data_IF_666364909029
#
_entry.id   IF_666364909029
#
_cell.length_a   1.000
_cell.length_b   1.000
_cell.length_c   1.000
_cell.angle_alpha   90.00
_cell.angle_beta   90.00
_cell.angle_gamma   90.00
#
_symmetry.space_group_name_H-M   'P 1'
#
loop_
_entity.id
_entity.type
_entity.pdbx_description
1 polymer ?
#
# COMPACT_ATOMS: atom_id res chain seq x y z
N UNK A 1 26.51 5.97 0.94
CA UNK A 1 25.23 5.77 1.91
C UNK A 1 24.00 6.41 0.88
N UNK A 2 24.10 8.07 1.02
CA UNK A 2 23.05 8.84 0.68
C UNK A 2 22.22 8.20 -0.43
N UNK A 3 22.95 7.27 -1.60
CA UNK A 3 21.44 6.52 -2.19
C UNK A 3 20.88 5.54 -1.83
N UNK A 4 21.23 4.97 -0.56
CA UNK A 4 20.47 3.89 0.15
C UNK A 4 19.69 4.45 1.16
N UNK A 5 19.42 5.63 1.79
CA UNK A 5 18.97 6.57 2.47
C UNK A 5 18.02 7.10 1.60
N UNK A 6 18.37 7.49 0.40
CA UNK A 6 17.31 7.84 -0.53
C UNK A 6 16.02 6.90 -0.81
N UNK A 7 16.83 5.68 -1.12
CA UNK A 7 16.02 4.03 -1.97
C UNK A 7 14.88 4.14 -0.01
N UNK A 8 15.42 4.06 0.83
CA UNK A 8 14.65 3.70 2.05
C UNK A 8 13.26 5.36 1.85
N UNK A 9 14.18 6.18 2.24
CA UNK A 9 13.11 7.56 1.87
C UNK A 9 12.26 6.87 0.58
N UNK A 10 12.27 6.99 -0.28
CA UNK A 10 11.34 6.91 -1.24
C UNK A 10 10.64 5.17 -1.29
N UNK A 11 11.09 4.29 -0.89
CA UNK A 11 10.58 3.23 -0.09
C UNK A 11 9.04 3.58 0.60
N UNK A 12 9.68 4.43 1.24
CA UNK A 12 8.52 4.90 2.65
C UNK A 12 7.60 5.85 1.85
N UNK A 13 7.77 6.91 1.38
CA UNK A 13 6.90 7.56 0.30
C UNK A 13 6.14 7.12 -0.63
N UNK A 14 6.51 5.74 -1.51
CA UNK A 14 5.77 4.70 -1.95
C UNK A 14 4.45 4.06 -1.11
N UNK A 15 4.82 4.18 0.34
CA UNK A 15 3.33 3.50 1.21
C UNK A 15 2.65 4.80 1.37
N UNK A 16 3.11 5.67 1.46
CA UNK A 16 1.99 7.22 1.50
C UNK A 16 1.22 7.55 0.48
N UNK A 17 2.37 7.91 -0.40
CA UNK A 17 1.67 8.58 -1.63
C UNK A 17 1.46 7.59 -2.67
N UNK A 18 2.09 6.74 -3.31
CA UNK A 18 1.52 5.75 -4.83
C UNK A 18 0.97 4.24 -3.89
N UNK A 19 -0.45 4.44 -4.06
CA UNK A 19 -1.98 4.56 -4.06
C UNK A 19 -2.58 4.80 -5.53
N UNK A 20 -2.03 5.59 -6.08
CA UNK A 20 -2.33 6.20 -7.73
C UNK A 20 -2.39 5.20 -8.76
N UNK A 21 -0.96 4.71 -8.94
CA UNK A 21 -0.33 4.86 -10.12
C UNK A 21 -0.41 3.08 -10.96
N UNK A 22 0.24 2.35 -10.17
CA UNK A 22 0.29 0.99 -10.21
C UNK A 22 -0.42 -0.26 -10.56
N UNK A 23 -1.77 0.11 -10.09
CA UNK A 23 -2.94 -0.96 -9.77
C UNK A 23 -3.86 -2.04 -11.26
N UNK A 24 -3.18 -1.54 -12.04
CA UNK A 24 -3.48 -2.29 -13.13
C UNK A 24 -2.37 -3.65 -13.84
N UNK A 25 -1.25 -3.51 -13.34
CA UNK A 25 0.09 -4.77 -13.20
C UNK A 25 -0.59 -6.08 -12.58
N UNK A 26 -0.01 -7.05 -12.66
CA UNK A 26 0.16 -7.94 -11.25
C UNK A 26 0.64 -7.49 -10.36
N UNK A 27 0.65 -7.34 -9.60
CA UNK A 27 1.12 -6.65 -8.20
C UNK A 27 2.90 -6.82 -7.96
N UNK A 28 3.04 -7.46 -8.45
CA UNK A 28 4.89 -7.70 -8.82
C UNK A 28 5.74 -7.57 -9.38
N UNK A 29 5.04 -6.92 -10.83
CA UNK A 29 5.28 -5.71 -11.80
C UNK A 29 5.37 -4.44 -11.49
N UNK A 30 4.32 -4.26 -10.86
CA UNK A 30 4.08 -3.28 -10.13
C UNK A 30 5.06 -2.51 -9.47
N UNK A 31 5.58 -3.15 -8.52
CA UNK A 31 6.78 -3.10 -7.31
C UNK A 31 8.01 -2.74 -7.82
N UNK A 32 8.20 -3.77 -9.07
CA UNK A 32 9.68 -3.35 -10.13
C UNK A 32 9.28 -2.34 -10.92
N UNK A 33 7.91 -1.55 -11.65
CA UNK A 33 8.37 -0.35 -12.38
C UNK A 33 8.79 0.74 -11.27
N UNK A 34 7.80 0.47 -10.46
CA UNK A 34 8.07 1.86 -9.40
C UNK A 34 9.43 2.13 -8.96
N UNK A 35 10.16 1.16 -8.77
CA UNK A 35 11.46 1.13 -8.16
C UNK A 35 12.35 1.34 -9.45
N UNK A 36 12.04 1.25 -10.92
CA UNK A 36 12.91 1.48 -11.66
C UNK A 36 12.92 3.25 -12.46
N UNK A 37 11.44 3.41 -12.02
CA UNK A 37 11.32 4.96 -12.62
C UNK A 37 11.66 6.09 -11.52
N UNK A 38 11.61 6.04 -10.78
CA UNK A 38 12.27 6.90 -9.73
C UNK A 38 13.65 6.85 -9.52
N UNK A 39 14.13 5.88 -9.13
CA UNK A 39 15.77 5.39 -9.13
C UNK A 39 16.31 6.41 -10.23
N UNK A 40 15.89 6.38 -11.66
CA UNK A 40 15.99 7.23 -12.85
C UNK A 40 16.05 8.82 -12.36
N UNK A 41 14.70 9.01 -11.88
CA UNK A 41 14.64 10.71 -12.04
C UNK A 41 15.59 11.47 -10.34
N UNK A 42 15.32 10.65 -8.98
CA UNK A 42 16.79 10.48 -8.29
C UNK A 42 18.27 10.72 -8.95
N UNK A 43 18.41 10.22 -10.07
CA UNK A 43 19.70 10.44 -10.69
C UNK A 43 20.43 11.73 -11.24
N UNK A 44 18.66 12.16 -11.90
CA UNK A 44 18.54 13.06 -13.04
C UNK A 44 18.92 14.50 -11.81
N UNK A 45 18.47 14.24 -10.92
CA UNK A 45 18.29 15.60 -9.75
C UNK A 45 20.21 16.17 -9.18
N UNK A 46 21.35 15.19 -9.38
CA UNK A 46 22.58 14.88 -9.38
C UNK A 46 23.47 15.09 -9.66
N UNK A 47 23.20 15.88 -11.17
CA UNK A 47 24.05 16.54 -12.01
C UNK A 47 24.18 18.10 -11.88
N UNK A 48 24.62 18.20 -10.65
CA UNK A 48 24.96 20.25 -10.01
C UNK A 48 24.69 19.73 -8.43
N UNK A 49 26.07 20.85 -7.83
CA UNK A 49 27.20 20.83 -7.96
C UNK A 49 28.43 20.31 -7.24
N UNK A 50 29.40 21.38 -7.29
CA UNK A 50 30.93 20.81 -6.33
C UNK A 50 30.63 21.13 -4.81
N UNK A 51 30.66 20.46 -4.21
CA UNK A 51 30.68 20.08 -2.33
C UNK A 51 30.60 21.52 -1.90
N UNK A 52 29.65 22.57 -2.02
CA UNK A 52 29.38 23.24 -1.10
C UNK A 52 27.61 23.20 0.05
N UNK A 53 28.24 23.10 1.13
CA UNK A 53 27.13 22.98 2.45
C UNK A 53 25.60 24.36 2.06
N UNK A 54 24.67 24.24 1.56
CA UNK A 54 23.92 24.66 1.47
C UNK A 54 23.60 25.60 2.58
N UNK A 55 23.20 26.82 2.73
CA UNK A 55 22.32 27.71 4.22
C UNK A 55 21.27 27.14 4.15
N UNK A 56 20.79 26.18 3.99
CA UNK A 56 19.08 25.06 4.65
C UNK A 56 19.79 24.24 5.25
N UNK A 57 21.08 24.18 5.32
CA UNK A 57 21.37 22.47 6.32
C UNK A 57 21.48 23.45 7.60
N UNK A 58 21.53 22.48 9.05
CA UNK A 58 22.06 22.20 9.70
C UNK A 58 20.98 23.60 10.87
N UNK A 59 19.96 23.83 10.44
CA UNK A 59 18.51 24.59 10.83
C UNK A 59 18.56 24.30 12.28
N UNK A 60 18.88 25.21 13.27
CA UNK A 60 18.14 25.18 14.59
C UNK A 60 16.82 25.30 15.27
N UNK A 61 15.97 25.86 14.30
CA UNK A 61 14.57 25.70 14.33
C UNK A 61 13.78 25.24 12.88
N UNK A 62 12.66 23.83 12.80
CA UNK A 62 11.88 23.88 11.75
C UNK A 62 10.52 24.21 12.05
N UNK A 63 9.43 24.75 11.33
CA UNK A 63 8.56 25.03 10.68
C UNK A 63 7.42 24.03 10.21
N UNK A 64 6.66 22.96 11.01
CA UNK A 64 5.68 22.03 10.54
C UNK A 64 4.81 22.61 9.86
N UNK A 65 4.22 22.55 8.65
CA UNK A 65 3.22 22.97 8.00
C UNK A 65 1.91 21.79 8.05
N UNK A 66 0.78 22.83 7.97
CA UNK A 66 -0.08 21.97 7.34
C UNK A 66 -0.50 21.10 5.97
N UNK A 67 -0.68 19.34 5.53
CA UNK A 67 -1.44 19.24 3.84
C UNK A 67 -3.02 18.64 4.67
N UNK A 68 -3.43 18.60 3.29
CA UNK A 68 -4.68 18.08 3.55
C UNK A 68 -4.53 16.45 3.48
N UNK A 69 -3.87 16.24 2.35
CA UNK A 69 -3.30 14.76 2.59
C UNK A 69 -1.85 14.10 2.34
N UNK A 70 -1.73 12.79 2.45
CA UNK A 70 -0.53 12.89 2.91
C UNK A 70 0.41 12.74 1.26
N UNK A 71 -0.50 12.86 -0.11
CA UNK A 71 -0.17 12.96 -0.83
C UNK A 71 0.25 14.32 -1.29
N UNK A 72 -0.20 15.55 -0.94
CA UNK A 72 0.82 16.76 -0.83
C UNK A 72 1.94 16.70 -0.08
N UNK A 73 1.42 16.16 1.51
CA UNK A 73 2.94 15.57 1.84
C UNK A 73 3.90 15.40 1.32
N UNK A 74 3.51 14.54 0.31
CA UNK A 74 4.76 13.54 -0.02
C UNK A 74 5.59 14.58 -1.34
N UNK A 75 4.24 14.99 -1.41
CA UNK A 75 5.19 15.74 -2.89
C UNK A 75 5.69 16.78 -2.27
N UNK A 76 5.32 18.03 -1.02
CA UNK A 76 6.81 18.67 -0.27
C UNK A 76 8.04 18.01 0.05
N UNK A 77 7.70 16.81 0.56
CA UNK A 77 9.09 16.18 0.89
C UNK A 77 9.77 15.72 -0.03
N UNK A 78 9.40 15.74 -1.26
CA UNK A 78 9.98 15.37 -3.01
C UNK A 78 10.90 16.61 -3.24
N UNK A 79 10.01 17.93 -2.79
CA UNK A 79 10.39 19.49 -3.51
C UNK A 79 11.04 20.01 -2.78
N UNK A 80 11.57 19.86 -1.16
CA UNK A 80 12.43 20.76 -0.77
C UNK A 80 11.71 20.41 1.17
N UNK A 81 10.73 19.41 1.46
CA UNK A 81 10.73 19.57 2.58
C UNK A 81 11.34 17.99 3.28
N UNK A 82 12.70 18.26 2.96
CA UNK A 82 13.83 17.14 3.39
C UNK A 82 14.88 17.54 4.00
N UNK A 83 15.04 18.20 5.45
CA UNK A 83 16.19 19.08 6.17
C UNK A 83 17.40 18.06 6.31
N UNK A 84 18.18 18.78 5.95
CA UNK A 84 19.89 17.87 6.40
C UNK A 84 20.88 18.29 7.51
N UNK A 85 21.21 17.30 8.24
CA UNK A 85 21.89 18.05 9.18
C UNK A 85 23.64 16.87 9.18
N UNK A 86 24.71 17.47 9.44
CA UNK A 86 25.51 17.03 9.54
C UNK A 86 26.76 17.10 10.83
N UNK A 87 27.85 16.76 10.38
CA UNK A 87 29.13 17.19 11.76
C UNK A 87 29.04 19.00 12.13
N UNK A 88 28.71 19.75 11.26
CA UNK A 88 28.77 20.96 11.48
C UNK A 88 28.06 21.45 12.21
N UNK A 89 26.71 20.68 13.02
CA UNK A 89 25.53 21.01 13.67
C UNK A 89 26.08 21.41 15.02
N UNK A 90 25.75 22.80 15.22
CA UNK A 90 26.97 23.03 16.85
C UNK A 90 25.91 23.40 18.21
N UNK A 91 24.50 23.26 17.81
CA UNK A 91 23.66 23.58 18.51
C UNK A 91 24.00 22.83 19.91
N UNK A 92 23.93 23.54 21.12
CA UNK A 92 24.03 22.82 22.27
C UNK A 92 23.27 21.46 22.26
N UNK A 93 24.11 20.25 23.00
CA UNK A 93 22.92 19.18 22.99
C UNK A 93 22.33 18.60 21.74
N UNK A 94 23.00 19.13 20.64
CA UNK A 94 22.30 18.59 19.27
C UNK A 94 20.89 18.49 19.31
N UNK A 95 19.97 19.88 19.86
CA UNK A 95 18.40 19.97 19.87
C UNK A 95 18.17 21.06 18.54
N UNK A 96 16.87 20.48 17.98
CA UNK A 96 16.36 21.02 16.99
C UNK A 96 15.17 21.68 17.34
N UNK A 97 14.62 23.01 17.33
CA UNK A 97 12.89 23.40 17.82
C UNK A 97 12.34 23.03 16.68
N UNK A 98 11.74 22.65 16.58
CA UNK A 98 10.19 22.10 16.27
C UNK A 98 8.80 23.33 16.40
N UNK A 99 8.30 24.22 15.89
CA UNK A 99 7.30 24.85 15.93
C UNK A 99 6.20 24.30 14.49
N UNK A 100 5.11 23.70 15.46
CA UNK A 100 3.62 23.80 14.65
C UNK A 100 2.94 25.12 14.24
N UNK A 101 2.94 25.39 12.83
CA UNK A 101 2.28 26.13 12.30
C UNK A 101 0.31 26.22 12.76
N UNK A 102 0.23 24.83 12.51
CA UNK A 102 -0.97 24.54 12.14
C UNK A 102 -1.34 23.13 13.37
N UNK A 103 -2.71 23.38 13.68
CA UNK A 103 -3.15 22.04 14.04
C UNK A 103 -3.15 20.81 13.82
N UNK A 104 -3.33 19.59 13.28
CA UNK A 104 -3.20 18.22 13.27
C UNK A 104 -2.61 17.05 14.11
N UNK A 105 -2.07 16.12 13.31
CA UNK A 105 -1.10 15.24 13.18
C UNK A 105 0.11 15.90 13.03
N UNK A 106 0.95 15.81 13.68
CA UNK A 106 2.89 16.39 13.85
C UNK A 106 3.22 14.88 13.42
N UNK A 107 4.01 14.99 12.28
CA UNK A 107 4.04 14.16 11.51
C UNK A 107 6.16 14.57 11.69
N UNK A 108 6.96 13.50 11.76
CA UNK A 108 8.20 13.46 11.98
C UNK A 108 8.35 12.01 11.40
N UNK A 109 9.30 11.92 10.52
CA UNK A 109 10.71 11.07 9.54
C UNK A 109 11.89 11.21 9.82
N UNK A 110 12.76 9.89 9.57
CA UNK A 110 14.03 10.11 9.84
C UNK A 110 14.60 9.12 8.55
N UNK A 111 15.42 9.81 7.70
CA UNK A 111 15.83 8.68 6.62
C UNK A 111 17.41 7.97 6.59
N UNK A 112 17.87 8.34 7.58
CA UNK A 112 19.71 8.44 7.99
C UNK A 112 19.91 7.10 8.55
N UNK A 113 21.01 6.31 7.99
CA UNK A 113 21.50 5.33 8.82
C UNK A 113 22.02 5.72 9.82
N UNK A 114 22.90 7.12 10.17
CA UNK A 114 24.00 7.26 10.97
C UNK A 114 23.24 7.22 12.32
N UNK A 115 22.18 6.63 13.00
CA UNK A 115 21.89 6.71 14.04
C UNK A 115 20.28 7.33 14.27
N UNK A 116 20.36 7.26 15.69
CA UNK A 116 18.29 7.58 16.35
C UNK A 116 18.05 8.99 16.39
N UNK A 117 17.36 9.48 15.86
CA UNK A 117 16.37 10.98 16.52
C UNK A 117 15.94 10.45 17.56
N UNK A 118 15.52 11.92 18.70
CA UNK A 118 14.89 11.39 19.51
C UNK A 118 13.76 12.54 19.50
N UNK A 119 12.58 12.02 19.92
CA UNK A 119 11.28 13.58 19.69
C UNK A 119 10.70 13.86 21.34
N UNK A 120 10.90 14.84 21.85
CA UNK A 120 10.96 15.62 22.72
C UNK A 120 9.26 16.19 22.87
N UNK A 121 9.16 16.53 24.43
CA UNK A 121 8.05 17.78 24.47
C UNK A 121 8.25 19.46 24.29
N UNK A 122 7.79 20.01 24.63
CA UNK A 122 8.72 21.24 24.69
C UNK A 122 9.53 21.72 26.25
N UNK A 123 9.24 20.67 26.82
CA UNK A 123 10.11 21.01 28.37
C UNK A 123 11.28 20.33 28.35
N UNK A 124 11.99 19.46 26.92
CA UNK A 124 13.17 18.54 26.81
C UNK A 124 13.19 17.52 27.98
N UNK A 125 12.40 17.18 28.86
CA UNK A 125 12.28 16.34 29.84
C UNK A 125 11.43 15.43 29.40
N UNK A 126 10.71 15.20 29.02
CA UNK A 126 9.69 13.76 28.31
C UNK A 126 10.32 13.43 26.81
N UNK A 127 11.13 12.29 26.75
CA UNK A 127 10.98 11.25 25.41
C UNK A 127 9.53 10.97 24.99
N UNK A 128 8.54 11.69 23.93
CA UNK A 128 7.83 11.21 23.20
C UNK A 128 8.07 9.85 22.20
N UNK A 129 9.27 9.74 21.54
CA UNK A 129 9.00 8.81 20.98
C UNK A 129 10.66 8.85 20.28
N UNK A 130 11.10 7.45 20.10
CA UNK A 130 12.76 7.82 19.17
C UNK A 130 12.67 6.80 17.81
N UNK A 131 12.97 7.58 16.97
CA UNK A 131 12.98 7.24 15.15
C UNK A 131 14.59 6.46 14.85
N UNK A 132 13.97 5.36 13.98
CA UNK A 132 15.30 4.63 13.31
C UNK A 132 15.34 4.51 11.98
N UNK A 133 16.46 4.20 11.17
CA UNK A 133 16.36 4.14 9.71
C UNK A 133 15.47 2.82 9.69
N UNK A 134 15.98 1.74 10.69
CA UNK A 134 15.66 0.29 10.04
C UNK A 134 14.62 -0.18 10.89
N UNK A 135 13.93 0.39 12.03
CA UNK A 135 12.75 -0.36 13.24
C UNK A 135 11.83 0.54 12.71
N UNK A 136 12.08 2.55 13.05
CA UNK A 136 10.86 3.31 13.33
C UNK A 136 10.97 3.89 12.86
N UNK A 137 10.90 4.21 11.63
CA UNK A 137 11.21 5.86 10.38
C UNK A 137 10.63 6.54 10.98
N UNK A 138 9.03 6.80 11.29
CA UNK A 138 8.36 7.79 11.24
C UNK A 138 7.51 7.57 12.13
N UNK A 139 6.54 8.80 13.06
CA UNK A 139 5.91 8.64 13.85
C UNK A 139 5.09 9.98 14.27
N UNK A 140 3.58 10.00 14.33
CA UNK A 140 2.48 10.66 14.35
C UNK A 140 1.55 10.75 15.69
N UNK A 141 1.82 12.25 16.05
CA UNK A 141 0.82 12.75 17.21
C UNK A 141 -0.13 13.83 16.91
N UNK A 142 -1.36 13.92 17.38
CA UNK A 142 -2.43 14.90 17.35
C UNK A 142 -1.82 16.23 18.16
N UNK A 143 -1.53 17.73 17.73
CA UNK A 143 -0.94 18.41 18.27
C UNK A 143 -1.94 19.77 18.05
N UNK A 144 -1.21 21.11 18.61
CA UNK A 144 -2.36 22.24 18.04
C UNK A 144 -0.86 23.16 17.58
N UNK A 145 -1.68 24.26 16.65
CA UNK A 145 -1.10 25.24 16.74
C UNK A 145 0.10 26.10 17.68
N UNK A 146 0.96 26.11 17.11
CA UNK A 146 2.10 26.45 18.44
C UNK A 146 2.38 25.97 19.15
N UNK A 147 2.16 24.39 19.24
CA UNK A 147 2.86 23.97 19.75
C UNK A 147 4.50 24.05 19.37
N UNK A 148 5.35 23.64 20.92
CA UNK A 148 6.62 22.99 20.22
C UNK A 148 7.34 21.80 20.79
N UNK A 149 8.20 21.20 19.88
CA UNK A 149 8.66 19.82 20.12
C UNK A 149 10.11 20.48 19.61
N UNK A 150 11.01 19.58 20.66
CA UNK A 150 12.37 19.12 20.43
C UNK A 150 12.87 18.12 19.71
N UNK A 151 13.38 17.92 18.45
CA UNK A 151 14.36 17.01 17.96
C UNK A 151 15.96 16.77 18.35
N UNK A 152 16.10 15.25 19.48
CA UNK A 152 17.40 15.20 19.45
C UNK A 152 18.30 14.44 18.80
N UNK A 153 18.92 14.99 17.90
CA UNK A 153 20.24 14.42 16.80
C UNK A 153 21.34 13.64 17.97
N UNK A 154 21.85 12.29 17.12
CA UNK A 154 22.50 11.87 17.75
C UNK A 154 24.19 12.75 17.64
N UNK A 155 24.80 12.44 18.74
CA UNK A 155 26.03 13.21 18.66
C UNK A 155 27.22 12.88 18.08
N UNK A 156 27.21 11.76 16.97
CA UNK A 156 28.01 12.06 15.83
C UNK A 156 26.97 11.92 14.68
N UNK A 157 27.42 12.67 13.73
CA UNK A 157 26.44 12.67 12.60
C UNK A 157 27.45 12.93 11.26
N UNK A 158 27.36 11.48 10.31
CA UNK A 158 27.86 12.12 9.28
C UNK A 158 26.83 12.53 7.92
N UNK A 159 25.69 12.14 8.09
CA UNK A 159 24.50 12.76 6.64
C UNK A 159 23.01 12.42 7.90
N UNK A 160 22.22 13.39 8.47
CA UNK A 160 21.38 12.56 8.99
C UNK A 160 19.93 13.64 8.40
N UNK A 161 18.93 13.44 7.88
CA UNK A 161 17.78 13.60 7.08
C UNK A 161 16.54 13.60 7.65
N UNK A 162 16.05 14.48 8.00
CA UNK A 162 14.18 14.72 8.69
C UNK A 162 13.65 15.78 8.11
N UNK A 163 12.39 15.13 7.94
CA UNK A 163 11.00 15.95 7.58
C UNK A 163 10.10 15.93 9.38
N UNK A 164 9.19 17.56 8.52
CA UNK A 164 8.93 17.85 9.76
C UNK A 164 7.85 18.31 9.49
N UNK A 165 5.88 17.53 9.36
CA UNK A 165 5.02 18.50 8.89
C UNK A 165 3.85 18.18 9.84
N UNK A 166 2.47 18.82 9.56
CA UNK A 166 1.41 18.77 9.88
C UNK A 166 0.46 17.95 8.92
N UNK A 167 -0.20 16.80 9.56
CA UNK A 167 -0.82 16.01 8.74
C UNK A 167 -2.50 16.74 8.74
N UNK A 168 -3.53 16.85 8.32
CA UNK A 168 -5.08 17.14 8.84
C UNK A 168 -5.53 15.67 9.58
N UNK A 169 -5.92 16.12 10.76
CA UNK A 169 -6.40 15.09 11.40
C UNK A 169 -7.83 15.04 11.40
N UNK A 170 -8.35 13.55 10.57
CA UNK A 170 -9.39 13.31 10.32
C UNK A 170 -9.80 13.65 8.74
N UNK A 171 -10.94 12.98 8.18
CA UNK A 171 -11.02 13.00 6.97
C UNK A 171 -12.38 12.01 6.84
N UNK A 172 -12.86 12.67 5.59
CA UNK A 172 -14.48 12.36 5.60
C UNK A 172 -14.68 11.05 4.28
N UNK A 173 -14.69 12.00 3.11
CA UNK A 173 -14.89 11.31 1.56
C UNK A 173 -13.00 10.96 1.20
N UNK A 174 -12.98 9.46 1.11
CA UNK A 174 -11.71 9.44 0.79
C UNK A 174 -11.70 9.16 -0.91
N UNK A 175 -10.82 9.76 -1.63
CA UNK A 175 -10.03 9.84 -2.95
C UNK A 175 -9.57 8.99 -3.15
N UNK A 176 -9.56 8.43 -4.58
CA UNK A 176 -8.52 7.30 -5.06
C UNK A 176 -7.38 8.10 -5.30
N UNK A 177 -6.55 7.72 -4.78
CA UNK A 177 -4.84 8.44 -5.37
C UNK A 177 -4.31 9.18 -4.30
N UNK A 178 -4.74 8.85 -3.17
CA UNK A 178 -4.63 9.94 -2.00
C UNK A 178 -4.42 9.33 -0.58
N UNK A 179 -4.21 9.66 0.26
CA UNK A 179 -3.51 9.38 1.37
C UNK A 179 -4.24 10.14 2.77
N UNK A 180 -4.44 9.60 3.90
CA UNK A 180 -5.01 10.45 4.73
C UNK A 180 -4.60 9.99 6.14
N UNK A 181 -5.02 10.59 7.44
CA UNK A 181 -4.12 10.29 8.66
C UNK A 181 -5.87 10.94 9.61
N UNK A 182 -5.75 9.79 10.82
CA UNK A 182 -6.75 10.35 11.70
C UNK A 182 -6.81 9.32 13.11
N UNK A 183 -6.73 10.85 14.14
CA UNK A 183 -6.41 10.44 15.60
C UNK A 183 -7.75 9.29 16.08
N UNK A 184 -7.95 8.53 16.34
CA UNK A 184 -8.67 7.17 17.09
C UNK A 184 -9.63 7.95 18.34
N UNK A 185 -10.31 8.07 17.85
CA UNK A 185 -11.69 9.04 19.19
C UNK A 185 -11.71 7.28 20.19
N UNK A 186 -11.74 6.16 20.19
CA UNK A 186 -12.28 4.72 20.45
C UNK A 186 -13.89 4.39 19.84
N UNK A 187 -14.00 5.12 18.75
CA UNK A 187 -15.18 4.73 18.50
C UNK A 187 -15.02 4.31 17.03
N UNK A 188 -16.67 3.31 16.35
CA UNK A 188 -15.90 3.03 15.22
C UNK A 188 -15.91 4.13 14.16
N UNK A 189 -14.89 4.80 13.60
CA UNK A 189 -14.64 5.82 12.86
C UNK A 189 -15.21 5.19 11.28
N UNK A 190 -15.81 6.41 10.13
CA UNK A 190 -16.22 5.56 9.06
C UNK A 190 -15.70 6.93 8.16
N UNK A 191 -15.59 6.58 6.66
CA UNK A 191 -15.08 6.81 5.75
C UNK A 191 -15.61 6.99 4.66
N UNK A 192 -16.62 7.49 3.61
CA UNK A 192 -17.45 7.16 3.00
C UNK A 192 -16.71 7.21 1.59
N UNK A 193 -16.75 6.62 0.12
CA UNK A 193 -16.37 6.76 -0.81
C UNK A 193 -17.44 6.31 -1.84
N UNK A 194 -17.19 6.67 -3.44
CA UNK A 194 -18.00 6.10 -4.43
C UNK A 194 -17.26 5.17 -5.37
N UNK A 195 -18.22 4.24 -5.92
CA UNK A 195 -17.56 3.63 -7.43
C UNK A 195 -18.30 4.02 -8.39
N UNK A 196 -17.77 4.84 -9.70
CA UNK A 196 -18.31 4.56 -10.78
C UNK A 196 -18.75 3.34 -11.44
N UNK A 197 -17.56 2.92 -11.95
CA UNK A 197 -17.57 1.57 -12.68
C UNK A 197 -16.83 0.64 -11.50
N UNK A 198 -17.55 -0.53 -12.33
CA UNK A 198 -16.89 -1.54 -11.80
C UNK A 198 -15.06 -1.96 -11.67
N UNK A 199 -14.43 -2.05 -10.25
CA UNK A 199 -13.59 -1.37 -10.30
C UNK A 199 -12.62 -2.93 -9.24
N UNK A 200 -11.50 -2.84 -8.95
CA UNK A 200 -10.85 -3.05 -7.90
C UNK A 200 -10.29 -2.41 -7.18
N UNK A 201 -10.67 -2.47 -5.84
CA UNK A 201 -10.54 -1.19 -4.85
C UNK A 201 -9.63 -1.97 -3.95
N UNK A 202 -8.69 -1.06 -3.28
CA UNK A 202 -7.24 -1.75 -2.69
C UNK A 202 -6.99 -0.49 -1.48
N UNK A 203 -7.23 -0.82 -0.49
CA UNK A 203 -6.97 0.18 1.07
C UNK A 203 -5.63 -0.28 1.63
N UNK A 204 -4.73 0.43 1.98
CA UNK A 204 -3.53 0.04 2.47
C UNK A 204 -3.39 1.01 3.98
N UNK A 205 -3.48 0.22 5.23
CA UNK A 205 -3.64 0.89 6.49
C UNK A 205 -2.28 0.96 7.13
N UNK A 206 -1.99 1.95 7.70
CA UNK A 206 -0.58 1.91 8.83
C UNK A 206 -1.58 2.00 9.91
N UNK A 207 -0.70 1.43 11.46
CA UNK A 207 -1.43 2.02 12.54
C UNK A 207 -0.08 2.11 13.53
N UNK A 208 -0.26 3.20 13.96
CA UNK A 208 1.17 3.90 14.47
C UNK A 208 1.78 3.04 15.72
N UNK A 209 0.91 3.47 16.67
CA UNK A 209 0.63 2.94 18.31
C UNK A 209 1.09 1.79 18.31
N UNK A 210 2.46 0.82 18.95
CA UNK A 210 2.46 -0.06 19.28
C UNK A 210 1.67 -0.76 20.60
N UNK A 211 1.54 -0.11 21.54
CA UNK A 211 0.52 0.09 22.94
C UNK A 211 -0.83 0.31 22.95
N UNK A 212 -1.30 1.10 21.55
CA UNK A 212 -2.73 1.31 21.27
C UNK A 212 -3.35 0.52 21.16
N UNK A 213 -3.33 -0.99 20.70
CA UNK A 213 -4.09 -1.97 20.02
C UNK A 213 -4.00 -2.16 18.36
N UNK A 214 -4.92 -3.16 17.79
CA UNK A 214 -5.15 -3.53 16.65
C UNK A 214 -6.08 -2.26 16.09
N UNK A 215 -6.12 -2.00 14.83
CA UNK A 215 -7.49 -1.74 14.04
C UNK A 215 -8.13 -2.47 13.53
N UNK A 216 -9.18 -2.87 13.54
CA UNK A 216 -10.24 -3.31 12.64
C UNK A 216 -10.41 -2.75 11.65
N UNK A 217 -10.41 -3.26 10.30
CA UNK A 217 -11.22 -2.99 9.03
C UNK A 217 -12.49 -4.11 8.70
N UNK A 218 -13.57 -3.04 8.13
CA UNK A 218 -14.70 -3.59 7.12
C UNK A 218 -14.96 -2.50 6.29
N UNK A 219 -15.32 -2.75 4.86
CA UNK A 219 -15.79 -2.34 3.70
C UNK A 219 -17.47 -2.64 3.73
N UNK A 220 -18.04 -1.73 3.76
CA UNK A 220 -19.56 -1.65 3.66
C UNK A 220 -19.96 -0.93 2.59
N UNK A 221 -21.38 -1.66 1.54
CA UNK A 221 -22.18 -1.11 0.49
C UNK A 221 -23.22 -0.39 0.92
N UNK A 222 -23.57 0.97 0.39
CA UNK A 222 -24.68 1.14 0.65
C UNK A 222 -25.95 0.85 0.04
N UNK A 223 -27.40 0.02 0.68
CA UNK A 223 -28.09 -0.47 -0.27
C UNK A 223 -29.37 0.00 0.48
N UNK A 224 -30.09 0.22 -0.33
CA UNK A 224 -31.48 0.67 0.01
C UNK A 224 -31.63 1.10 1.55
N UNK A 225 -31.43 2.52 2.22
CA UNK A 225 -31.15 2.99 3.14
C UNK A 225 -30.09 2.57 3.91
N UNK A 226 -29.58 1.38 3.74
CA UNK A 226 -28.85 0.36 4.92
C UNK A 226 -27.33 0.25 4.64
N UNK A 227 -26.29 0.48 4.96
CA UNK A 227 -25.19 -0.23 4.95
C UNK A 227 -24.63 -1.35 5.35
N UNK A 228 -24.59 -2.47 4.31
CA UNK A 228 -24.16 -3.66 4.20
C UNK A 228 -22.75 -3.80 4.26
N UNK A 229 -22.26 -5.15 5.30
CA UNK A 229 -20.97 -5.26 5.29
C UNK A 229 -20.85 -6.61 3.83
N UNK A 230 -19.59 -6.30 3.25
CA UNK A 230 -19.42 -6.90 2.07
C UNK A 230 -17.86 -7.95 2.38
N UNK A 231 -17.51 -8.65 1.96
CA UNK A 231 -16.24 -9.35 2.16
C UNK A 231 -16.27 -9.62 3.52
N UNK A 232 -15.01 -9.66 3.85
CA UNK A 232 -14.54 -10.06 5.15
C UNK A 232 -13.74 -9.11 5.96
N UNK A 233 -13.83 -9.25 7.22
CA UNK A 233 -12.98 -8.07 7.73
C UNK A 233 -11.59 -8.86 8.34
N UNK A 234 -11.20 -7.44 8.58
CA UNK A 234 -9.72 -7.58 8.61
C UNK A 234 -9.06 -6.77 10.06
N UNK A 235 -8.37 -7.22 10.72
CA UNK A 235 -7.47 -6.72 11.57
C UNK A 235 -5.86 -6.44 11.32
N UNK A 236 -5.62 -5.06 11.49
CA UNK A 236 -4.61 -4.57 11.22
C UNK A 236 -3.88 -4.21 12.39
N UNK A 237 -2.55 -4.87 12.97
CA UNK A 237 -1.87 -4.49 13.94
C UNK A 237 -0.63 -3.35 13.51
N UNK A 238 -0.36 -2.96 15.05
CA UNK A 238 0.57 -2.04 15.32
C UNK A 238 1.74 -2.74 14.33
N UNK A 239 2.82 -1.99 13.54
CA UNK A 239 3.67 -2.70 13.06
C UNK A 239 5.09 -1.79 13.96
N UNK A 240 6.16 -2.85 13.50
CA UNK A 240 7.88 -2.47 13.73
C UNK A 240 8.46 -2.58 12.22
N UNK A 241 7.60 -2.96 11.15
CA UNK A 241 7.99 -2.85 9.96
C UNK A 241 7.73 -2.09 9.14
N UNK A 242 8.42 -1.40 8.61
CA UNK A 242 7.92 -0.81 7.22
C UNK A 242 7.96 -0.76 5.59
N UNK A 243 7.83 -2.54 5.76
CA UNK A 243 7.66 -2.82 4.56
C UNK A 243 6.09 -3.63 4.19
N UNK A 244 5.53 -2.60 2.94
CA UNK A 244 4.30 -2.99 3.13
C UNK A 244 4.02 -4.38 2.48
N UNK A 245 3.53 -4.93 3.06
CA UNK A 245 2.94 -6.65 2.62
C UNK A 245 1.43 -6.54 1.70
N UNK A 246 1.82 -6.93 0.76
CA UNK A 246 0.54 -6.73 0.11
C UNK A 246 -0.76 -8.03 0.84
N UNK A 247 -0.72 -8.71 1.91
CA UNK A 247 -1.59 -9.67 2.42
C UNK A 247 -2.44 -8.51 3.89
N UNK A 248 -1.68 -7.62 4.32
CA UNK A 248 -2.28 -6.47 4.56
C UNK A 248 -3.07 -5.18 4.15
N UNK A 249 -3.26 -4.92 2.62
CA UNK A 249 -3.87 -4.22 2.29
C UNK A 249 -5.52 -5.04 2.09
N UNK A 250 -6.34 -4.09 2.42
CA UNK A 250 -8.06 -4.21 2.08
C UNK A 250 -7.96 -4.18 1.02
N UNK A 251 -8.22 -5.41 -0.01
CA UNK A 251 -8.75 -5.54 -1.73
C UNK A 251 -9.89 -6.20 -1.73
N UNK A 252 -10.87 -5.84 -2.44
CA UNK A 252 -12.49 -5.90 -2.84
C UNK A 252 -12.47 -5.27 -4.26
N UNK A 253 -13.08 -6.33 -4.87
CA UNK A 253 -13.91 -6.07 -6.31
C UNK A 253 -15.30 -5.53 -5.98
N UNK A 254 -15.35 -4.41 -6.52
CA UNK A 254 -16.65 -3.36 -6.18
C UNK A 254 -17.47 -3.19 -7.66
N UNK A 255 -18.54 -3.02 -7.37
CA UNK A 255 -19.17 -2.32 -8.87
C UNK A 255 -19.59 -1.18 -8.55
N UNK A 256 -20.21 -0.22 -9.54
CA UNK A 256 -20.77 0.94 -9.36
C UNK A 256 -21.75 1.24 -7.41
N UNK A 257 -21.51 2.06 -7.50
CA UNK A 257 -22.30 2.81 -6.15
C UNK A 257 -21.78 3.10 -4.47
N UNK A 258 -22.55 3.22 -3.79
CA UNK A 258 -21.88 4.22 -2.18
C UNK A 258 -21.51 3.20 -2.05
N UNK A 259 -20.20 3.56 -1.04
CA UNK A 259 -19.44 2.52 -0.16
C UNK A 259 -18.49 3.30 1.16
N UNK A 260 -18.75 2.39 2.43
CA UNK A 260 -17.84 3.44 2.99
C UNK A 260 -16.50 1.86 4.17
N UNK A 261 -15.58 2.29 4.26
CA UNK A 261 -15.47 1.74 5.12
C UNK A 261 -15.31 1.98 6.85
N UNK A 262 -15.38 1.10 7.80
CA UNK A 262 -15.93 1.18 9.05
C UNK A 262 -14.46 0.87 9.32
N UNK A 263 -14.02 1.46 11.12
CA UNK A 263 -12.68 0.77 11.49
C UNK A 263 -13.00 1.01 12.99
N UNK A 264 -12.81 -0.08 13.15
CA UNK A 264 -12.95 -0.34 15.05
C UNK A 264 -11.51 0.26 15.18
N UNK A 265 -11.28 1.10 16.37
CA UNK A 265 -10.06 1.80 16.60
C UNK A 265 -10.06 1.86 18.64
N UNK A 266 -8.82 2.17 18.51
CA UNK A 266 -8.66 2.13 20.37
C UNK A 266 -8.31 3.97 20.50
N UNK A 267 -8.88 4.50 21.44
CA UNK A 267 -8.53 5.68 21.64
C UNK A 267 -7.19 6.26 21.89
N UNK A 268 -6.75 6.97 21.29
CA UNK A 268 -4.97 7.29 21.39
C UNK A 268 -4.39 6.79 20.28
N UNK A 269 -4.78 5.71 19.66
CA UNK A 269 -4.30 5.37 18.17
C UNK A 269 -4.00 6.11 17.35
N UNK A 270 -3.11 6.18 16.43
CA UNK A 270 -3.15 7.16 15.28
C UNK A 270 -2.75 6.54 13.89
N UNK A 271 -3.94 6.45 13.10
CA UNK A 271 -3.96 5.68 11.31
C UNK A 271 -3.74 6.26 10.56
N UNK A 272 -2.80 5.88 9.41
CA UNK A 272 -2.93 6.09 8.12
C UNK A 272 -3.63 5.27 7.03
N UNK A 273 -4.54 5.63 6.08
CA UNK A 273 -5.22 4.72 5.09
C UNK A 273 -4.90 5.54 3.41
N UNK A 274 -4.13 4.77 3.01
CA UNK A 274 -3.71 5.21 1.40
C UNK A 274 -4.91 4.29 0.64
N UNK A 275 -5.59 5.11 -0.35
CA UNK A 275 -6.35 4.75 -1.21
C UNK A 275 -6.53 4.53 -2.65
N UNK A 276 -6.66 3.67 -3.40
CA UNK A 276 -6.36 3.35 -4.77
C UNK A 276 -7.76 2.56 -5.18
N UNK A 277 -7.59 2.60 -6.89
CA UNK A 277 -8.77 1.85 -7.54
C UNK A 277 -8.46 1.88 -8.75
N UNK A 278 -8.43 0.14 -9.41
CA UNK A 278 -8.17 0.40 -10.83
C UNK A 278 -9.75 -0.37 -11.73
N UNK A 279 -10.05 0.61 -12.19
CA UNK A 279 -11.37 -0.49 -13.14
C UNK A 279 -10.99 -0.94 -14.12
N UNK A 280 -12.41 -2.03 -13.96
CA UNK A 280 -11.76 -3.51 -14.41
C UNK A 280 -12.91 -4.09 -15.05
N UNK A 281 -12.75 -3.81 -16.53
CA UNK A 281 -13.76 -4.24 -17.60
C UNK A 281 -14.75 -5.50 -17.17
N UNK A 282 -15.42 -6.30 -17.50
CA UNK A 282 -16.00 -7.47 -17.23
C UNK A 282 -15.92 -8.09 -18.42
N UNK A 283 -14.69 -8.82 -19.01
CA UNK A 283 -14.42 -9.66 -20.19
C UNK A 283 -14.17 -10.69 -19.63
N UNK A 284 -15.44 -11.30 -19.26
CA UNK A 284 -15.29 -12.94 -18.58
C UNK A 284 -16.54 -13.47 -19.66
N UNK A 285 -16.27 -14.87 -19.66
CA UNK A 285 -17.43 -16.34 -20.55
C UNK A 285 -18.08 -16.75 -19.19
N UNK A 286 -19.40 -17.37 -19.33
CA UNK A 286 -19.87 -18.13 -18.35
C UNK A 286 -20.07 -19.28 -18.93
N UNK A 287 -19.65 -19.79 -19.79
CA UNK A 287 -19.70 -21.00 -20.60
C UNK A 287 -18.11 -21.74 -21.04
N UNK A 288 -18.08 -23.00 -20.63
CA UNK A 288 -17.17 -23.63 -21.51
C UNK A 288 -16.95 -23.17 -23.05
N UNK A 289 -17.89 -22.87 -23.88
CA UNK A 289 -18.01 -23.13 -25.35
C UNK A 289 -17.86 -21.38 -25.96
N UNK A 290 -17.78 -20.33 -24.76
CA UNK A 290 -17.50 -19.12 -25.15
C UNK A 290 -16.31 -18.55 -24.26
N UNK A 291 -15.71 -19.69 -24.01
CA UNK A 291 -14.45 -19.50 -23.26
C UNK A 291 -13.31 -18.23 -23.87
N UNK A 292 -12.50 -17.51 -23.16
CA UNK A 292 -12.37 -15.98 -23.53
C UNK A 292 -10.60 -16.48 -23.49
N UNK A 293 -10.10 -16.65 -24.72
CA UNK A 293 -8.68 -16.99 -24.80
C UNK A 293 -7.57 -16.31 -23.80
N UNK A 294 -6.63 -17.08 -23.36
CA UNK A 294 -5.66 -16.40 -22.82
C UNK A 294 -4.07 -16.84 -24.02
N UNK A 295 -3.78 -15.65 -24.43
CA UNK A 295 -2.33 -15.46 -24.95
C UNK A 295 -1.20 -16.40 -24.24
N UNK A 296 -0.40 -17.19 -25.13
CA UNK A 296 0.64 -17.57 -24.78
C UNK A 296 1.46 -16.32 -24.34
N UNK A 297 2.56 -16.43 -23.15
CA UNK A 297 3.18 -15.22 -22.92
C UNK A 297 2.52 -13.71 -22.20
N UNK A 298 1.52 -14.31 -21.32
CA UNK A 298 0.20 -13.38 -21.30
C UNK A 298 -0.29 -13.58 -20.38
N UNK A 299 -1.13 -13.11 -19.01
CA UNK A 299 -1.63 -13.24 -18.23
C UNK A 299 -3.33 -12.35 -18.55
N UNK A 300 -4.28 -13.36 -17.84
CA UNK A 300 -5.45 -12.66 -17.72
C UNK A 300 -5.73 -12.34 -16.35
N UNK A 301 -6.44 -10.81 -15.86
CA UNK A 301 -6.84 -10.63 -14.48
C UNK A 301 -8.25 -10.21 -14.73
N UNK A 302 -9.46 -10.68 -13.64
CA UNK A 302 -10.23 -10.29 -13.31
C UNK A 302 -10.83 -10.14 -12.04
N UNK A 303 -11.89 -9.69 -11.72
CA UNK A 303 -12.37 -9.37 -10.05
C UNK A 303 -13.81 -10.27 -10.20
N UNK A 304 -14.00 -10.74 -8.73
CA UNK A 304 -15.57 -11.30 -8.35
C UNK A 304 -16.00 -9.99 -7.61
N UNK A 305 -17.32 -9.44 -7.93
CA UNK A 305 -17.72 -8.74 -6.79
C UNK A 305 -18.56 -9.56 -5.87
N UNK A 306 -19.30 -9.07 -5.06
CA UNK A 306 -19.99 -8.63 -3.94
C UNK A 306 -21.16 -9.36 -4.92
N UNK A 307 -22.02 -10.65 -4.47
CA UNK A 307 -23.48 -11.06 -5.33
C UNK A 307 -22.46 -12.02 -6.83
N UNK A 308 -21.58 -11.63 -7.01
CA UNK A 308 -21.33 -12.46 -7.89
C UNK A 308 -21.32 -14.25 -8.12
N UNK A 309 -21.80 -14.62 -8.52
CA UNK A 309 -21.52 -16.31 -8.51
C UNK A 309 -21.51 -16.85 -9.79
N UNK A 310 -21.43 -16.33 -10.72
CA UNK A 310 -21.22 -17.44 -12.04
C UNK A 310 -19.72 -17.85 -12.34
N UNK A 311 -19.63 -19.29 -12.60
CA UNK A 311 -18.56 -19.38 -12.73
C UNK A 311 -17.75 -18.77 -14.35
N UNK A 312 -16.72 -18.53 -14.34
CA UNK A 312 -15.68 -18.18 -15.61
C UNK A 312 -15.01 -18.87 -16.12
N UNK A 313 -14.96 -18.40 -17.55
CA UNK A 313 -13.91 -19.43 -18.10
C UNK A 313 -12.92 -18.99 -19.46
N UNK A 314 -12.34 -19.51 -19.35
CA UNK A 314 -10.76 -19.20 -20.35
C UNK A 314 -10.59 -20.84 -20.85
N UNK A 315 -9.60 -20.60 -21.98
CA UNK A 315 -9.05 -21.31 -23.25
C UNK A 315 -7.51 -20.25 -23.28
N UNK A 316 -6.41 -21.73 -23.36
CA UNK A 316 -5.11 -21.87 -24.09
C UNK A 316 -5.34 -22.82 -24.61
N UNK A 317 -3.64 -22.91 -25.58
CA UNK A 317 -3.30 -23.90 -26.39
C UNK A 317 -2.12 -24.06 -26.71
N UNK A 318 -1.69 -25.65 -26.08
CA UNK A 318 -0.03 -25.62 -26.17
C UNK A 318 -0.10 -26.26 -28.11
N UNK A 319 1.45 -25.82 -28.16
CA UNK A 319 1.92 -26.22 -29.69
C UNK A 319 2.79 -27.54 -28.72
N UNK A 320 3.24 -28.34 -29.55
CA UNK A 320 4.16 -29.69 -29.19
C UNK A 320 5.50 -28.76 -29.07
N UNK A 321 6.06 -28.23 -29.74
CA UNK A 321 7.35 -27.06 -29.30
C UNK A 321 6.93 -26.42 -28.08
N UNK A 322 6.51 -26.28 -27.16
CA UNK A 322 6.04 -25.58 -26.33
C UNK A 322 6.89 -25.99 -25.20
N UNK A 323 8.51 -25.80 -24.57
CA UNK A 323 8.75 -25.79 -23.49
C UNK A 323 8.63 -25.40 -22.16
N UNK A 324 7.63 -24.78 -21.83
CA UNK A 324 6.36 -24.08 -20.48
C UNK A 324 5.45 -25.03 -20.74
N UNK A 325 4.97 -25.74 -19.55
CA UNK A 325 3.98 -26.62 -20.12
C UNK A 325 3.37 -26.32 -18.30
N UNK A 326 3.41 -24.95 -17.79
CA UNK A 326 2.68 -24.35 -16.43
C UNK A 326 1.96 -23.50 -16.69
N UNK A 327 1.08 -23.51 -15.80
CA UNK A 327 0.33 -22.78 -15.94
C UNK A 327 0.09 -21.56 -14.25
N UNK A 328 0.12 -20.43 -13.96
CA UNK A 328 0.63 -19.95 -12.82
C UNK A 328 -0.89 -19.39 -12.27
N UNK A 329 -1.18 -19.18 -11.27
CA UNK A 329 -2.46 -18.44 -10.79
C UNK A 329 -2.51 -18.38 -9.45
N UNK A 330 -2.69 -17.03 -9.20
CA UNK A 330 -2.53 -15.88 -8.08
C UNK A 330 -4.25 -15.27 -7.71
N UNK A 331 -4.53 -14.69 -6.26
CA UNK A 331 -5.23 -13.92 -5.99
C UNK A 331 -5.32 -12.66 -5.59
N UNK A 332 -5.70 -11.60 -5.13
CA UNK A 332 -5.54 -10.82 -4.42
C UNK A 332 -7.11 -10.70 -3.78
N UNK A 333 -7.06 -11.37 -2.32
CA UNK A 333 -8.44 -10.27 -1.78
C UNK A 333 -8.19 -10.31 -0.33
N UNK A 334 -9.31 -9.97 0.45
CA UNK A 334 -9.10 -9.17 2.21
C UNK A 334 -9.90 -11.12 2.77
N UNK A 335 -9.96 -11.50 2.01
CA UNK A 335 -10.46 -13.70 2.65
C UNK A 335 -11.03 -14.27 1.60
N UNK A 336 -10.84 -15.19 2.07
CA UNK A 336 -11.33 -16.25 0.97
C UNK A 336 -10.81 -16.76 -0.23
N UNK A 337 -11.11 -17.15 -1.09
CA UNK A 337 -10.61 -17.84 -2.12
C UNK A 337 -11.17 -18.00 -3.68
N UNK A 338 -9.97 -18.64 -4.58
CA UNK A 338 -10.83 -19.34 -6.08
C UNK A 338 -10.51 -20.60 -6.12
N UNK A 339 -11.33 -21.57 -6.37
CA UNK A 339 -11.06 -22.68 -7.06
C UNK A 339 -10.93 -22.54 -8.58
N UNK A 340 -9.48 -23.53 -9.32
CA UNK A 340 -9.39 -23.14 -10.59
C UNK A 340 -9.29 -24.77 -11.00
N UNK A 341 -10.35 -25.22 -12.00
CA UNK A 341 -10.70 -26.44 -12.43
C UNK A 341 -10.13 -26.67 -14.08
N UNK A 342 -9.35 -27.21 -14.27
CA UNK A 342 -8.54 -27.16 -16.04
C UNK A 342 -9.02 -28.70 -15.99
N UNK A 343 -9.38 -28.96 -17.37
CA UNK A 343 -9.25 -29.49 -18.69
C UNK A 343 -8.94 -29.45 -19.50
N UNK A 344 -9.00 -30.69 -20.36
CA UNK A 344 -8.22 -30.43 -22.11
C UNK A 344 -9.08 -31.06 -22.68
N UNK A 345 -9.20 -30.59 -23.72
CA UNK A 345 -10.11 -30.75 -24.70
C UNK A 345 -10.75 -32.32 -24.91
N UNK A 346 -11.93 -32.56 -25.70
CA UNK A 346 -12.19 -33.64 -24.89
C UNK A 346 -12.20 -34.43 -23.80
N UNK A 347 -11.66 -33.69 -23.09
CA UNK A 347 -11.80 -34.91 -21.84
C UNK A 347 -13.24 -34.09 -20.83
N UNK A 348 -14.21 -34.78 -20.40
CA UNK A 348 -15.01 -34.67 -19.10
C UNK A 348 -14.70 -34.39 -17.90
N UNK A 349 -14.10 -35.63 -17.57
CA UNK A 349 -13.06 -34.79 -15.99
C UNK A 349 -12.31 -33.48 -16.40
N UNK A 350 -12.25 -33.01 -14.89
CA UNK A 350 -10.65 -32.04 -14.58
C UNK A 350 -9.46 -33.08 -15.01
N UNK A 351 -8.27 -32.52 -15.33
CA UNK A 351 -6.84 -33.12 -15.13
C UNK A 351 -6.38 -32.43 -14.05
N UNK A 352 -7.00 -31.32 -13.45
CA UNK A 352 -6.46 -30.41 -11.96
C UNK A 352 -7.19 -29.82 -11.41
N UNK A 353 -7.64 -29.17 -10.20
CA UNK A 353 -8.11 -28.65 -9.51
C UNK A 353 -7.13 -27.95 -8.80
N UNK A 354 -7.04 -26.80 -8.64
CA UNK A 354 -6.30 -25.74 -7.68
C UNK A 354 -7.13 -25.35 -6.49
N UNK A 355 -7.40 -24.89 -5.54
CA UNK A 355 -7.60 -23.79 -4.91
C UNK A 355 -6.69 -23.04 -4.06
N UNK A 356 -6.87 -21.43 -4.23
CA UNK A 356 -5.62 -20.46 -3.80
C UNK A 356 -6.59 -19.69 -2.53
N UNK A 357 -5.96 -19.77 -1.54
CA UNK A 357 -6.77 -19.39 -0.23
C UNK A 357 -6.32 -18.17 0.11
N UNK A 358 -4.65 -18.09 -0.03
CA UNK A 358 -3.83 -17.33 0.58
C UNK A 358 -3.35 -15.98 -0.54
N UNK A 359 -3.12 -14.82 -0.13
CA UNK A 359 -2.29 -13.81 -1.92
C UNK A 359 -0.97 -13.80 -1.63
N UNK A 360 -0.03 -14.76 -0.81
CA UNK A 360 1.53 -15.09 -1.03
C UNK A 360 1.43 -15.80 -2.49
N UNK A 361 0.02 -17.38 -1.96
CA UNK A 361 0.49 -18.32 -2.63
C UNK A 361 0.40 -18.10 -3.86
N UNK A 362 1.34 -18.48 -4.68
CA UNK A 362 1.06 -19.24 -6.60
C UNK A 362 0.70 -20.43 -6.45
N UNK A 363 -0.16 -20.61 -7.18
CA UNK A 363 -1.28 -21.98 -7.47
C UNK A 363 0.03 -22.49 -8.77
N UNK A 364 0.76 -23.41 -8.76
CA UNK A 364 1.49 -23.91 -10.09
C UNK A 364 0.70 -25.05 -10.59
N UNK A 365 -0.03 -24.67 -11.92
CA UNK A 365 -0.49 -26.08 -12.53
C UNK A 365 0.39 -27.05 -13.55
N UNK A 366 1.36 -27.43 -13.36
CA UNK A 366 1.78 -28.53 -14.25
C UNK A 366 0.83 -29.23 -15.87
N UNK A 367 0.63 -29.06 -16.38
CA UNK A 367 -0.33 -29.55 -17.53
C UNK A 367 0.75 -31.15 -18.24
N UNK A 368 0.14 -31.83 -18.11
CA UNK A 368 0.49 -33.20 -19.24
C UNK A 368 1.40 -32.58 -20.58
N UNK A 369 2.14 -33.00 -20.78
CA UNK A 369 2.92 -32.53 -21.73
C UNK A 369 2.23 -32.95 -23.11
N UNK A 370 2.74 -32.48 -24.31
CA UNK A 370 2.46 -32.49 -25.78
C UNK A 370 0.60 -31.51 -26.09
N UNK A 371 0.63 -31.29 -27.60
CA UNK A 371 -0.24 -30.52 -27.84
C UNK A 371 -2.10 -30.54 -27.78
N UNK A 372 -2.37 -29.24 -27.69
CA UNK A 372 -3.51 -29.20 -27.06
C UNK A 372 -4.27 -28.03 -26.56
N UNK A 373 -5.69 -28.10 -26.63
CA UNK A 373 -6.56 -26.55 -26.18
C UNK A 373 -6.92 -27.34 -24.53
N UNK A 374 -7.02 -26.25 -23.88
CA UNK A 374 -7.28 -26.24 -22.33
C UNK A 374 -8.05 -25.35 -22.05
N UNK A 375 -8.81 -25.87 -20.88
CA UNK A 375 -9.82 -24.51 -20.10
C UNK A 375 -10.18 -24.51 -18.93
N UNK A 376 -9.86 -23.49 -18.48
CA UNK A 376 -9.73 -23.26 -16.67
C UNK A 376 -10.85 -22.61 -17.01
N UNK A 377 -11.97 -23.19 -15.79
CA UNK A 377 -13.19 -22.63 -14.88
C UNK A 377 -12.73 -22.24 -13.67
N UNK A 378 -12.82 -20.94 -13.24
CA UNK A 378 -12.45 -20.48 -11.65
C UNK A 378 -13.87 -20.14 -11.38
N UNK A 379 -14.44 -20.27 -10.20
CA UNK A 379 -15.27 -20.25 -9.40
C UNK A 379 -14.69 -19.34 -7.96
N UNK A 380 -15.69 -18.86 -7.07
CA UNK A 380 -15.70 -18.55 -5.90
C UNK A 380 -15.40 -19.44 -4.76
N UNK A 381 -14.15 -20.26 -3.77
CA UNK A 381 -14.34 -21.00 -2.41
C UNK A 381 -15.70 -20.50 -1.54
N UNK A 382 -16.11 -18.84 -1.60
CA UNK A 382 -17.24 -18.65 -0.23
C UNK A 382 -17.83 -17.76 -1.52
N UNK A 383 -19.10 -17.49 -0.87
CA UNK A 383 -20.20 -16.53 -1.08
C UNK A 383 -19.15 -15.18 -1.13
N UNK A 384 -18.84 -14.91 0.40
CA UNK A 384 -18.18 -14.07 0.88
C UNK A 384 -16.69 -13.78 -0.32
N UNK A 385 -16.50 -14.35 -0.74
CA UNK A 385 -14.55 -14.10 -1.75
C UNK A 385 -15.11 -12.89 -2.51
N UNK A 386 -14.31 -12.03 -2.21
CA UNK A 386 -14.63 -10.90 -3.46
C UNK A 386 -13.06 -9.98 -3.71
N UNK A 387 -12.89 -9.91 -4.65
CA UNK A 387 -11.27 -9.39 -5.24
C UNK A 387 -10.88 -9.97 -6.36
N UNK A 388 -9.45 -10.11 -7.08
CA UNK A 388 -9.01 -10.38 -8.06
C UNK A 388 -8.50 -11.41 -8.20
N UNK A 389 -8.52 -12.55 -9.12
CA UNK A 389 -8.19 -13.40 -10.04
C UNK A 389 -6.90 -13.21 -11.17
N UNK A 390 -5.45 -13.98 -10.70
CA UNK A 390 -4.95 -13.61 -11.94
C UNK A 390 -4.23 -15.02 -12.98
N UNK A 391 -4.48 -15.41 -13.91
CA UNK A 391 -4.33 -16.58 -14.71
C UNK A 391 -3.01 -16.11 -15.57
N UNK A 392 -1.60 -17.06 -15.70
CA UNK A 392 -0.81 -16.51 -16.24
C UNK A 392 -0.09 -17.55 -17.05
N UNK A 393 0.02 -17.75 -18.13
CA UNK A 393 0.10 -18.73 -19.69
C UNK A 393 2.22 -17.94 -19.67
N UNK A 394 2.81 -18.09 -19.09
CA UNK A 394 4.09 -18.00 -18.89
C UNK A 394 4.50 -18.22 -17.21
N UNK A 395 6.04 -19.06 -17.41
CA UNK A 395 6.97 -19.08 -16.45
C UNK A 395 7.22 -17.43 -15.94
N UNK A 396 6.54 -16.93 -14.94
CA UNK A 396 7.02 -15.42 -14.29
C UNK A 396 8.04 -15.31 -13.47
N UNK A 397 9.22 -16.38 -12.78
CA UNK A 397 9.82 -16.96 -12.06
C UNK A 397 11.06 -17.16 -12.44
N UNK A 398 11.24 -17.68 -13.94
CA UNK A 398 12.54 -17.90 -14.03
C UNK A 398 13.58 -16.23 -14.65
#
# INVERSE_FOLDING_TARGET
MVKQTIKKFIAVLLTAGICAGLFAAPVFAAEKTAKTTIITNAKVSKKSARYIEPEEWNQKELFAYLFDTGNEMTQYVTTGGLHYYNDNYKEKDHWIKVTLKDSGLFYVMTASDDGSIQIYDQSKKNRIETLTADEKIEYMIKAKAGDVFYIKLPKKIEEQSIVVAVLKDGFGTIQAGNSYGESATGNTMYHSFSIAKRSLSQMALKVMHKDKGNVTVQVQKYVKGNWINIGYKKTIKPRTDDYIDINKYVINGLQAGKYRVALNTQKGQVYCLSYGISKMNKNVAYTRSKAKKIKKDSYVQNIYTQGETASRWYKFTRKASDKVNVLNITKATNGGGFKFTIYKKGKKKPIKTIKVKTNESIGVVNLPKGKGTYYVKVNKLTKKTNGTYTIMDFNAFN
#
